data_IF_395541952659
#
_entry.id   IF_395541952659
#
_cell.length_a   1.000
_cell.length_b   1.000
_cell.length_c   1.000
_cell.angle_alpha   90.00
_cell.angle_beta   90.00
_cell.angle_gamma   90.00
#
_symmetry.space_group_name_H-M   'P 1'
#
loop_
_entity.id
_entity.type
_entity.pdbx_description
1 polymer ?
#
# COMPACT_ATOMS: atom_id res chain seq x y z
N UNK A 1 -34.88 -9.03 10.85
CA UNK A 1 -35.19 -7.95 10.92
C UNK A 1 -34.84 -6.96 12.36
N UNK A 2 -33.72 -6.64 12.49
CA UNK A 2 -32.87 -5.38 13.32
C UNK A 2 -32.57 -4.16 12.55
N UNK A 3 -33.07 -2.54 12.82
CA UNK A 3 -32.56 -2.01 12.34
C UNK A 3 -31.73 -1.84 12.89
N UNK A 4 -30.15 -1.16 12.50
CA UNK A 4 -29.23 -0.08 12.81
C UNK A 4 -29.06 0.79 11.80
N UNK A 5 -30.16 1.86 11.84
CA UNK A 5 -29.83 2.99 11.47
C UNK A 5 -29.22 4.05 12.95
N UNK A 6 -28.27 4.80 12.63
CA UNK A 6 -28.07 5.68 13.57
C UNK A 6 -26.45 5.91 14.17
N UNK A 7 -25.72 6.82 13.49
CA UNK A 7 -24.69 7.88 13.84
C UNK A 7 -23.81 8.10 12.64
N UNK A 8 -24.39 9.13 11.80
CA UNK A 8 -23.19 9.68 10.88
C UNK A 8 -23.99 11.39 11.43
N UNK A 9 -23.48 11.91 12.76
CA UNK A 9 -23.54 12.84 13.21
C UNK A 9 -22.18 13.83 13.82
N UNK A 10 -21.97 14.85 12.79
CA UNK A 10 -21.53 16.03 13.40
C UNK A 10 -20.09 15.61 13.66
N UNK A 11 -18.93 16.68 12.94
CA UNK A 11 -18.07 17.64 13.35
C UNK A 11 -18.24 18.72 12.02
N UNK A 12 -19.30 19.53 12.20
CA UNK A 12 -19.26 21.32 11.39
C UNK A 12 -18.52 21.88 12.33
N UNK A 13 -17.30 22.08 12.70
CA UNK A 13 -16.84 23.42 13.42
C UNK A 13 -16.63 24.42 12.22
N UNK A 14 -17.57 24.94 12.72
CA UNK A 14 -17.39 26.92 11.40
C UNK A 14 -15.89 27.39 11.52
N UNK A 15 -14.55 27.13 11.29
CA UNK A 15 -13.73 27.84 11.54
C UNK A 15 -14.07 29.47 10.73
N UNK A 16 -14.67 30.53 11.30
CA UNK A 16 -14.66 32.00 10.97
C UNK A 16 -12.71 32.38 10.97
N UNK A 17 -12.48 32.53 10.03
CA UNK A 17 -11.54 33.50 9.18
C UNK A 17 -11.60 34.73 9.35
N UNK A 18 -10.68 35.28 10.04
CA UNK A 18 -10.60 36.53 9.87
C UNK A 18 -9.88 36.89 8.73
N UNK A 19 -10.17 37.83 8.44
CA UNK A 19 -9.66 38.39 7.00
C UNK A 19 -8.52 39.61 7.98
N UNK A 20 -7.20 39.32 7.37
CA UNK A 20 -6.06 40.23 7.23
C UNK A 20 -5.90 40.22 6.01
N UNK A 21 -6.04 41.49 5.11
CA UNK A 21 -5.58 41.67 4.00
C UNK A 21 -3.89 42.41 4.32
N UNK A 22 -2.92 41.95 3.57
CA UNK A 22 -2.21 42.83 2.99
C UNK A 22 -1.10 41.53 1.93
N UNK A 23 -0.97 42.03 0.53
CA UNK A 23 -0.70 41.92 -0.36
C UNK A 23 1.02 41.94 -0.55
N UNK A 24 1.17 40.53 -1.18
CA UNK A 24 2.49 40.13 -2.08
C UNK A 24 2.03 38.40 -1.99
N UNK A 25 1.40 38.20 -3.42
CA UNK A 25 1.26 36.50 -3.45
C UNK A 25 2.95 36.27 -4.70
N UNK A 26 3.98 36.56 -3.48
CA UNK A 26 4.91 35.28 -4.22
C UNK A 26 4.06 33.39 -3.95
N UNK A 27 4.36 32.98 -4.95
CA UNK A 27 3.55 31.91 -5.38
C UNK A 27 4.42 31.19 -3.66
N UNK A 28 3.29 30.46 -3.00
CA UNK A 28 3.60 29.60 -1.87
C UNK A 28 4.71 28.73 -2.20
N UNK A 29 5.93 28.81 -1.61
CA UNK A 29 6.94 27.93 -1.89
C UNK A 29 6.41 26.53 -1.23
N UNK A 30 6.14 25.43 -1.83
CA UNK A 30 5.98 24.10 -1.43
C UNK A 30 6.62 23.77 -0.49
N UNK A 31 6.47 23.38 0.87
CA UNK A 31 6.98 23.29 1.86
C UNK A 31 7.92 21.70 1.52
N UNK A 32 9.37 21.50 2.46
CA UNK A 32 9.56 19.84 2.31
C UNK A 32 8.61 18.53 2.54
N UNK A 33 7.89 19.17 3.61
CA UNK A 33 6.98 17.94 3.83
C UNK A 33 5.57 18.19 2.69
N UNK A 34 5.22 18.49 2.17
CA UNK A 34 4.36 18.69 0.85
C UNK A 34 5.13 18.12 -0.36
N UNK A 35 6.12 18.82 -0.46
CA UNK A 35 7.08 17.86 -1.67
C UNK A 35 7.40 16.11 -1.18
N UNK A 36 7.51 15.35 0.18
CA UNK A 36 7.47 14.69 0.51
C UNK A 36 6.33 13.40 0.25
N UNK A 37 5.49 14.45 0.81
CA UNK A 37 3.98 13.62 0.96
C UNK A 37 3.50 13.54 -0.49
N UNK A 38 3.76 14.06 -1.42
CA UNK A 38 3.86 14.13 -3.37
C UNK A 38 4.53 13.30 -3.43
N UNK A 39 5.63 12.82 -3.27
CA UNK A 39 6.51 11.89 -3.59
C UNK A 39 6.57 10.68 -3.15
N UNK A 40 5.55 10.68 -1.94
CA UNK A 40 5.11 9.42 -1.39
C UNK A 40 3.83 9.01 -2.21
N UNK A 41 3.41 9.67 -2.88
CA UNK A 41 2.16 8.88 -3.61
C UNK A 41 2.52 8.17 -4.92
N UNK A 42 4.13 8.52 -4.82
CA UNK A 42 4.53 7.71 -6.86
C UNK A 42 5.45 6.32 -6.69
N UNK A 43 4.53 5.16 -6.55
CA UNK A 43 5.49 4.12 -6.07
C UNK A 43 6.36 3.70 -6.75
N UNK A 44 6.60 4.69 -7.68
CA UNK A 44 8.18 5.02 -9.20
C UNK A 44 8.94 5.51 -8.69
N UNK A 45 8.94 6.97 -7.24
CA UNK A 45 9.34 8.32 -7.06
C UNK A 45 11.11 7.57 -7.09
N UNK A 46 11.76 8.56 -6.75
CA UNK A 46 13.21 8.34 -7.03
C UNK A 46 13.68 8.61 -5.34
N UNK A 47 12.80 8.37 -4.55
CA UNK A 47 12.42 8.46 -2.75
C UNK A 47 12.92 7.17 -2.57
N UNK A 48 14.19 6.88 -1.63
CA UNK A 48 14.71 5.92 -0.52
C UNK A 48 13.25 5.84 0.37
N UNK A 49 12.24 4.74 0.81
CA UNK A 49 11.43 4.90 1.36
C UNK A 49 11.53 3.74 2.04
N UNK A 50 11.09 3.18 3.34
CA UNK A 50 11.10 2.20 4.57
C UNK A 50 9.70 1.80 5.05
N UNK A 51 8.01 2.07 4.22
CA UNK A 51 7.14 1.35 4.88
C UNK A 51 7.75 0.30 6.07
N UNK A 52 6.76 0.61 7.12
CA UNK A 52 6.29 -0.41 8.65
C UNK A 52 4.64 -0.49 8.02
N UNK A 53 4.00 -1.56 7.19
CA UNK A 53 2.37 -1.59 7.05
C UNK A 53 2.36 -2.56 8.10
N UNK A 54 1.04 -1.98 8.81
CA UNK A 54 0.11 -2.49 9.93
C UNK A 54 -0.95 -3.45 9.75
N UNK A 55 -1.38 -4.28 8.75
CA UNK A 55 -3.03 -4.38 8.54
C UNK A 55 -3.57 -5.63 9.55
N UNK A 56 -4.76 -4.76 10.47
CA UNK A 56 -4.98 -5.61 11.62
C UNK A 56 -6.61 -5.75 11.00
N UNK A 57 -6.61 -7.72 10.87
CA UNK A 57 -8.10 -8.04 10.21
C UNK A 57 -8.82 -8.35 11.31
N UNK A 58 -9.87 -8.52 11.76
CA UNK A 58 -11.00 -9.31 12.93
C UNK A 58 -12.15 -9.40 11.70
N UNK A 59 -12.86 -10.71 13.06
CA UNK A 59 -13.76 -11.57 12.62
C UNK A 59 -14.24 -12.28 11.34
N UNK A 60 -12.43 -13.23 11.39
CA UNK A 60 -12.05 -14.38 9.69
C UNK A 60 -12.79 -14.89 10.29
N UNK A 61 -13.52 -15.81 9.35
CA UNK A 61 -14.55 -17.32 9.67
C UNK A 61 -15.27 -17.59 10.44
N UNK A 62 -15.56 -18.49 10.54
CA UNK A 62 -16.84 -18.88 11.59
C UNK A 62 -16.37 -18.90 13.33
N UNK A 63 -15.01 -19.19 13.36
CA UNK A 63 -14.33 -18.90 14.89
C UNK A 63 -13.88 -17.56 15.08
N UNK A 64 -14.14 -16.39 14.44
CA UNK A 64 -14.23 -15.45 14.39
C UNK A 64 -12.95 -15.15 15.03
N UNK A 65 -11.80 -15.15 13.73
CA UNK A 65 -10.11 -14.94 13.80
C UNK A 65 -9.76 -14.06 13.82
N UNK A 66 -8.82 -13.75 13.76
CA UNK A 66 -8.20 -12.57 13.84
C UNK A 66 -6.78 -12.86 13.47
N UNK A 67 -5.98 -11.15 12.31
CA UNK A 67 -4.65 -11.60 11.63
C UNK A 67 -4.49 -9.90 11.52
N UNK A 68 -3.15 -9.80 12.48
CA UNK A 68 -2.15 -8.72 12.04
C UNK A 68 -1.10 -9.46 11.20
N UNK A 69 -1.48 -8.56 10.09
CA UNK A 69 -0.01 -8.29 9.29
C UNK A 69 1.28 -7.28 9.09
N UNK A 70 2.32 -7.25 9.39
CA UNK A 70 3.18 -6.16 9.00
C UNK A 70 3.88 -6.49 7.84
N UNK A 71 3.95 -5.81 6.67
CA UNK A 71 4.51 -5.25 5.53
C UNK A 71 5.78 -4.64 6.01
N UNK A 72 7.21 -5.32 6.07
CA UNK A 72 8.21 -4.81 5.96
C UNK A 72 8.63 -4.51 4.45
N UNK A 73 8.84 -3.22 4.16
CA UNK A 73 8.33 -2.91 2.34
C UNK A 73 9.30 -1.70 1.46
N UNK A 74 11.11 -1.95 1.90
CA UNK A 74 11.78 -0.95 1.48
C UNK A 74 11.81 -1.18 -0.09
N UNK A 75 11.74 0.39 -0.34
CA UNK A 75 11.96 0.75 -1.79
C UNK A 75 12.74 1.58 -2.57
N UNK A 76 13.95 1.24 -3.13
CA UNK A 76 15.54 1.73 -3.45
C UNK A 76 15.12 1.65 -4.90
N UNK A 77 15.43 3.27 -5.30
CA UNK A 77 15.51 3.67 -6.74
C UNK A 77 16.88 3.66 -7.04
N UNK A 78 17.48 2.94 -8.11
CA UNK A 78 18.80 2.78 -8.58
C UNK A 78 18.66 2.93 -10.06
N UNK A 79 19.53 4.62 -10.33
CA UNK A 79 19.73 4.95 -11.19
C UNK A 79 20.58 4.15 -12.52
N UNK A 80 19.70 3.69 -13.31
CA UNK A 80 20.34 3.32 -14.32
C UNK A 80 21.58 3.61 -15.48
N UNK A 81 20.72 5.32 -16.33
CA UNK A 81 21.21 5.67 -16.90
C UNK A 81 20.95 7.20 -16.83
N UNK A 82 20.98 7.65 -17.22
CA UNK A 82 20.50 9.23 -17.36
C UNK A 82 19.09 9.40 -17.57
N UNK A 83 18.42 8.58 -18.20
CA UNK A 83 17.16 8.58 -18.43
C UNK A 83 16.20 7.52 -17.66
N UNK A 84 16.57 6.86 -16.90
CA UNK A 84 16.16 5.29 -16.76
C UNK A 84 16.46 4.79 -14.88
N UNK A 85 15.44 4.92 -14.05
CA UNK A 85 15.69 4.12 -12.70
C UNK A 85 14.94 2.69 -13.35
N UNK A 86 15.73 1.57 -12.39
CA UNK A 86 15.21 0.55 -11.70
C UNK A 86 14.82 0.78 -10.49
N UNK A 87 13.44 1.06 -9.86
CA UNK A 87 13.03 0.90 -9.03
C UNK A 87 13.00 -0.74 -8.11
N UNK A 88 13.91 -0.64 -7.24
CA UNK A 88 13.74 -2.32 -6.33
C UNK A 88 12.51 -1.87 -5.36
N UNK A 89 11.70 -3.36 -5.12
CA UNK A 89 10.56 -2.97 -4.10
C UNK A 89 10.70 -4.54 -3.43
N UNK A 90 11.14 -4.90 -2.23
CA UNK A 90 10.53 -6.07 -1.46
C UNK A 90 9.28 -5.32 -0.40
N UNK A 91 8.63 -6.55 -0.60
CA UNK A 91 7.22 -6.48 0.41
C UNK A 91 7.98 -7.92 1.30
N UNK A 92 8.24 -8.26 2.69
CA UNK A 92 8.20 -8.57 3.73
C UNK A 92 7.00 -8.69 4.56
N UNK A 93 5.70 -9.73 4.49
CA UNK A 93 5.05 -10.07 5.31
C UNK A 93 5.19 -10.69 6.84
N UNK A 94 5.48 -10.36 7.94
CA UNK A 94 5.56 -11.13 9.59
C UNK A 94 4.18 -10.85 9.62
N UNK A 95 3.22 -12.27 10.06
CA UNK A 95 2.29 -12.45 10.51
C UNK A 95 1.89 -12.89 11.72
N UNK A 96 1.42 -12.59 12.83
CA UNK A 96 0.53 -12.80 14.04
C UNK A 96 -0.97 -13.37 13.58
N UNK A 97 -1.65 -14.33 13.85
CA UNK A 97 -3.38 -14.86 13.79
C UNK A 97 -3.26 -15.88 14.64
N UNK A 98 -4.54 -15.57 14.93
CA UNK A 98 -4.78 -17.02 15.78
C UNK A 98 -6.38 -17.02 15.34
N UNK A 99 -6.85 -18.48 15.15
CA UNK A 99 -8.13 -19.24 14.55
C UNK A 99 -8.95 -18.59 13.53
N UNK A 100 -7.50 -18.30 12.12
CA UNK A 100 -7.80 -18.11 11.07
C UNK A 100 -8.35 -19.05 10.00
N UNK A 101 -8.05 -20.44 10.48
CA UNK A 101 -8.40 -21.29 9.55
C UNK A 101 -9.31 -22.18 10.36
N UNK A 102 -10.04 -22.12 11.56
CA UNK A 102 -11.31 -22.72 11.89
C UNK A 102 -10.59 -22.45 13.68
N UNK A 103 -10.46 -23.08 14.16
CA UNK A 103 -9.89 -23.45 15.53
C UNK A 103 -8.73 -23.53 15.36
N UNK A 104 -7.71 -22.99 14.56
CA UNK A 104 -6.46 -23.05 14.26
C UNK A 104 -5.28 -23.09 15.36
N UNK A 105 -5.93 -22.07 16.12
CA UNK A 105 -4.91 -21.46 17.14
C UNK A 105 -4.00 -20.59 16.98
N UNK A 106 -2.83 -20.46 17.41
CA UNK A 106 -1.86 -18.73 17.17
C UNK A 106 -0.44 -19.55 15.85
N UNK A 107 -0.74 -18.99 15.19
CA UNK A 107 0.67 -19.18 14.32
C UNK A 107 1.45 -17.65 14.37
N UNK A 108 2.99 -17.21 14.43
CA UNK A 108 3.21 -16.32 14.16
C UNK A 108 4.97 -16.69 12.86
N UNK A 109 5.19 -15.90 12.68
CA UNK A 109 5.86 -16.24 11.70
C UNK A 109 5.78 -14.69 10.22
N UNK A 110 7.15 -15.45 9.33
CA UNK A 110 7.28 -14.75 8.09
C UNK A 110 6.38 -15.43 7.10
N UNK A 111 5.66 -14.47 6.24
CA UNK A 111 5.16 -15.12 4.93
C UNK A 111 6.01 -15.20 3.58
N UNK A 112 5.57 -15.32 2.90
CA UNK A 112 6.08 -15.21 1.26
C UNK A 112 6.42 -13.61 0.98
N UNK A 113 7.85 -13.51 0.61
CA UNK A 113 7.84 -12.55 0.23
C UNK A 113 7.88 -11.95 -1.16
N UNK A 114 6.82 -10.88 -1.68
CA UNK A 114 7.12 -10.32 -3.26
C UNK A 114 8.24 -9.18 -3.02
N UNK A 115 9.12 -9.59 -4.18
CA UNK A 115 9.86 -8.97 -4.90
C UNK A 115 9.80 -8.22 -6.05
N UNK A 116 9.67 -7.06 -6.09
CA UNK A 116 9.56 -6.37 -7.60
C UNK A 116 10.63 -5.66 -7.95
N UNK A 117 10.73 -5.63 -9.37
CA UNK A 117 11.77 -4.22 -10.37
C UNK A 117 10.94 -3.43 -10.99
N UNK A 118 10.78 -2.24 -11.23
CA UNK A 118 9.97 -1.74 -12.09
C UNK A 118 11.17 -0.72 -12.55
N UNK A 119 10.83 -0.89 -13.92
CA UNK A 119 11.94 0.28 -15.01
C UNK A 119 11.32 0.99 -15.37
N UNK A 120 11.42 2.42 -14.95
CA UNK A 120 10.58 3.70 -15.03
C UNK A 120 11.35 4.68 -15.68
N UNK A 121 11.25 5.42 -16.77
CA UNK A 121 11.51 6.89 -17.02
C UNK A 121 11.92 7.59 -15.91
N UNK A 122 12.82 8.54 -15.58
CA UNK A 122 12.91 9.58 -14.74
C UNK A 122 12.12 10.91 -14.79
N UNK A 123 11.65 11.28 -15.99
CA UNK A 123 10.89 11.80 -16.29
C UNK A 123 9.41 11.63 -17.14
N UNK A 124 8.61 12.14 -16.61
CA UNK A 124 6.92 11.81 -16.50
C UNK A 124 7.03 11.47 -18.64
N UNK A 125 5.78 11.34 -19.53
CA UNK A 125 5.69 11.45 -20.98
C UNK A 125 5.36 13.43 -20.85
N UNK A 126 5.21 13.30 -22.26
CA UNK A 126 4.87 15.03 -22.86
C UNK A 126 3.23 14.99 -22.01
N UNK A 127 2.66 13.81 -21.97
CA UNK A 127 0.85 14.17 -21.18
C UNK A 127 1.30 13.87 -19.73
N UNK A 128 2.20 14.01 -18.99
CA UNK A 128 2.29 13.88 -17.31
C UNK A 128 2.15 12.37 -17.02
N UNK A 129 2.11 11.40 -17.65
CA UNK A 129 1.93 9.96 -17.54
C UNK A 129 3.33 9.83 -16.62
N UNK A 130 3.35 9.29 -15.57
CA UNK A 130 4.39 8.57 -14.70
C UNK A 130 4.69 7.37 -14.65
N UNK A 131 5.03 6.12 -15.20
CA UNK A 131 4.99 4.40 -15.41
C UNK A 131 6.18 3.76 -14.64
N UNK A 132 6.01 2.67 -14.85
CA UNK A 132 7.08 1.73 -15.07
C UNK A 132 6.59 0.62 -14.65
N UNK A 133 7.66 -0.43 -15.10
CA UNK A 133 7.08 -2.15 -15.38
C UNK A 133 8.58 -2.99 -15.70
N UNK A 134 8.03 -3.86 -15.01
CA UNK A 134 9.21 -4.88 -14.84
C UNK A 134 8.80 -6.39 -14.47
N UNK A 135 9.34 -7.44 -14.04
CA UNK A 135 9.39 -8.17 -13.13
C UNK A 135 8.75 -7.97 -11.30
N UNK A 136 7.96 -9.46 -10.95
CA UNK A 136 7.50 -9.29 -9.84
C UNK A 136 7.68 -10.96 -9.64
N UNK A 137 8.52 -11.46 -8.14
CA UNK A 137 8.48 -12.43 -7.67
C UNK A 137 8.28 -13.34 -6.54
N UNK A 138 7.24 -13.87 -6.09
CA UNK A 138 7.02 -14.58 -5.28
C UNK A 138 8.16 -15.15 -4.57
N UNK A 139 8.53 -15.09 -3.63
CA UNK A 139 9.64 -16.34 -2.93
C UNK A 139 9.02 -16.94 -1.40
N UNK A 140 9.24 -18.16 -1.63
CA UNK A 140 9.03 -19.02 -0.24
C UNK A 140 9.63 -18.52 0.74
N UNK A 141 9.18 -17.90 1.26
CA UNK A 141 10.14 -16.93 2.64
C UNK A 141 8.93 -17.40 4.05
N UNK A 142 8.05 -18.37 4.01
CA UNK A 142 7.17 -18.42 4.86
C UNK A 142 7.80 -19.42 6.08
N UNK A 143 7.83 -18.91 7.60
CA UNK A 143 8.44 -19.53 8.49
C UNK A 143 7.32 -20.90 9.35
N UNK A 144 6.33 -20.75 8.72
CA UNK A 144 5.16 -21.76 8.99
C UNK A 144 4.16 -22.05 7.88
N UNK A 145 3.74 -23.74 7.38
CA UNK A 145 3.00 -23.52 6.37
C UNK A 145 2.10 -23.31 6.28
N UNK A 146 1.03 -22.73 7.46
CA UNK A 146 -0.10 -21.93 7.04
C UNK A 146 -0.10 -20.81 7.04
N UNK A 147 1.11 -19.88 6.87
CA UNK A 147 1.89 -18.45 6.48
C UNK A 147 2.32 -18.11 5.22
N UNK A 148 2.66 -19.37 4.21
CA UNK A 148 2.78 -19.22 2.94
C UNK A 148 2.24 -20.41 1.69
N UNK A 149 2.58 -20.30 0.64
CA UNK A 149 2.63 -21.09 -0.32
C UNK A 149 3.28 -22.36 -0.44
N UNK A 150 4.49 -22.17 0.08
CA UNK A 150 5.76 -23.16 -0.55
C UNK A 150 5.65 -23.48 -2.35
N UNK A 151 5.26 -22.13 -2.75
CA UNK A 151 5.73 -21.94 -4.23
C UNK A 151 6.71 -21.23 -4.66
N UNK A 152 7.63 -21.19 -5.31
CA UNK A 152 8.42 -19.84 -6.25
C UNK A 152 7.01 -19.57 -7.33
N UNK A 153 7.04 -18.40 -7.42
CA UNK A 153 6.54 -17.38 -8.84
C UNK A 153 7.17 -16.13 -8.97
N UNK A 154 6.66 -16.37 -10.09
CA UNK A 154 7.23 -14.78 -11.13
C UNK A 154 6.05 -14.17 -12.05
N UNK A 155 6.08 -13.45 -12.51
CA UNK A 155 4.99 -12.63 -13.42
C UNK A 155 5.41 -10.85 -13.88
N UNK A 156 4.79 -10.49 -14.27
CA UNK A 156 4.82 -8.87 -14.96
C UNK A 156 4.35 -8.01 -13.90
N UNK A 157 4.84 -7.08 -13.59
CA UNK A 157 4.38 -5.72 -12.77
C UNK A 157 4.54 -4.73 -13.42
N UNK A 158 3.16 -3.41 -13.46
CA UNK A 158 3.05 -2.44 -13.97
C UNK A 158 2.26 -1.90 -12.97
N UNK A 159 2.98 -0.33 -12.71
CA UNK A 159 2.03 0.90 -12.03
C UNK A 159 2.55 2.17 -13.55
N UNK A 160 0.90 2.55 -13.08
CA UNK A 160 0.87 4.03 -13.77
C UNK A 160 0.17 5.48 -12.94
N UNK A 161 0.44 6.22 -13.35
CA UNK A 161 0.43 7.45 -12.42
C UNK A 161 0.03 8.58 -12.71
N UNK A 162 -0.79 9.55 -13.01
CA UNK A 162 -0.56 11.24 -13.02
C UNK A 162 -0.73 12.10 -12.12
N UNK A 163 0.07 13.24 -12.03
CA UNK A 163 0.11 13.79 -10.57
C UNK A 163 -0.45 15.06 -11.30
N UNK A 164 -1.39 15.72 -10.85
CA UNK A 164 -2.04 16.98 -11.41
C UNK A 164 -2.73 17.83 -10.12
N UNK A 165 -1.96 19.00 -9.79
CA UNK A 165 -2.33 19.77 -8.64
C UNK A 165 -1.85 18.87 -7.14
N UNK A 166 -2.97 19.18 -6.66
CA UNK A 166 -2.74 17.98 -5.33
C UNK A 166 -3.20 17.21 -5.63
N UNK A 167 -3.96 16.64 -7.00
CA UNK A 167 -4.25 15.10 -6.52
C UNK A 167 -3.09 14.29 -7.65
N UNK A 168 -3.19 13.02 -7.07
CA UNK A 168 -2.27 11.86 -7.78
C UNK A 168 -3.33 10.78 -8.02
N UNK A 169 -3.66 10.17 -9.43
CA UNK A 169 -4.38 9.01 -9.30
C UNK A 169 -3.72 8.33 -10.06
N UNK A 170 -3.93 6.65 -9.73
CA UNK A 170 -2.53 5.60 -10.55
C UNK A 170 -3.76 4.24 -10.13
N UNK A 171 -2.68 3.83 -10.66
CA UNK A 171 -2.71 2.09 -10.34
C UNK A 171 -1.76 0.87 -10.35
N UNK A 172 -1.75 0.23 -9.86
CA UNK A 172 -0.19 -0.95 -9.43
C UNK A 172 -1.00 -2.40 -9.97
N UNK A 173 -0.73 -2.64 -10.88
CA UNK A 173 -1.07 -4.47 -11.09
C UNK A 173 0.03 -4.96 -11.24
N UNK A 174 -0.11 -6.07 -10.89
CA UNK A 174 0.82 -7.41 -11.25
C UNK A 174 0.14 -8.96 -11.15
N UNK A 175 1.22 -9.87 -11.83
CA UNK A 175 0.28 -11.14 -12.02
C UNK A 175 1.27 -12.12 -11.95
N UNK A 176 1.11 -13.11 -10.97
CA UNK A 176 2.09 -14.21 -10.51
C UNK A 176 1.73 -15.90 -10.71
N UNK A 177 2.28 -16.18 -11.37
CA UNK A 177 1.82 -17.53 -11.73
C UNK A 177 3.33 -18.51 -10.92
N UNK A 178 3.40 -19.33 -10.24
CA UNK A 178 4.12 -20.48 -9.71
C UNK A 178 4.82 -20.96 -10.65
N UNK A 179 6.01 -21.20 -10.85
CA UNK A 179 7.44 -21.91 -11.97
C UNK A 179 7.84 -23.05 -11.09
N UNK A 180 7.75 -23.59 -9.73
CA UNK A 180 8.11 -23.99 -8.90
C UNK A 180 8.20 -24.16 -7.73
N UNK A 181 8.09 -25.32 -6.78
CA UNK A 181 8.04 -25.22 -5.09
C UNK A 181 7.09 -26.49 -5.02
N UNK A 182 6.78 -27.17 -3.89
CA UNK A 182 5.78 -28.26 -3.50
C UNK A 182 4.60 -28.64 -4.26
N UNK A 183 4.83 -30.09 -4.39
CA UNK A 183 3.67 -30.56 -5.21
C UNK A 183 2.31 -31.01 -4.69
N UNK A 184 2.82 -30.89 -3.57
CA UNK A 184 1.63 -30.82 -2.54
C UNK A 184 0.99 -29.79 -1.74
N UNK A 185 1.04 -28.71 -2.29
CA UNK A 185 1.03 -27.60 -2.60
C UNK A 185 -0.23 -26.79 -3.37
N UNK A 186 -1.09 -26.08 -3.48
CA UNK A 186 -2.11 -25.34 -4.86
C UNK A 186 -1.14 -24.41 -5.65
N UNK A 187 -1.15 -24.64 -6.66
CA UNK A 187 -0.73 -23.58 -8.00
C UNK A 187 -0.98 -22.14 -7.76
N UNK A 188 -0.33 -21.02 -7.69
CA UNK A 188 -0.37 -19.64 -7.68
C UNK A 188 -0.51 -19.36 -8.77
N UNK A 189 -1.83 -18.69 -9.31
CA UNK A 189 -2.58 -18.03 -10.33
C UNK A 189 -2.96 -17.00 -10.09
N UNK A 190 -2.30 -15.76 -9.56
CA UNK A 190 -2.89 -14.50 -8.85
C UNK A 190 -2.44 -13.43 -9.62
N UNK A 191 -3.94 -12.35 -10.23
CA UNK A 191 -3.92 -11.23 -10.03
C UNK A 191 -3.94 -10.25 -9.49
N UNK A 192 -3.04 -9.41 -9.16
CA UNK A 192 -3.09 -7.79 -7.71
C UNK A 192 -3.50 -6.85 -8.45
N UNK A 193 -4.36 -6.27 -8.02
CA UNK A 193 -4.78 -4.60 -8.46
C UNK A 193 -4.85 -4.00 -7.47
N UNK A 194 -3.97 -2.46 -7.49
CA UNK A 194 -4.66 -1.54 -6.65
C UNK A 194 -4.28 0.03 -7.11
N UNK A 195 -5.83 0.09 -7.39
CA UNK A 195 -6.05 1.75 -8.33
C UNK A 195 -6.01 2.14 -7.05
N UNK A 196 -5.94 3.86 -6.94
CA UNK A 196 -5.71 4.37 -5.89
C UNK A 196 -6.32 6.25 -6.57
N UNK A 197 -6.26 6.85 -5.63
CA UNK A 197 -6.84 8.24 -5.65
C UNK A 197 -6.38 9.15 -4.43
N UNK A 198 -5.32 9.92 -4.18
CA UNK A 198 -4.75 10.65 -3.36
C UNK A 198 -4.65 12.21 -3.65
N UNK A 199 -5.22 12.95 -2.61
CA UNK A 199 -5.09 14.63 -2.29
C UNK A 199 -4.26 14.78 -1.43
N UNK A 200 -2.80 15.73 -1.44
CA UNK A 200 -2.24 16.49 -1.07
C UNK A 200 -2.83 17.57 -0.11
N UNK A 201 -2.40 18.05 0.91
CA UNK A 201 -2.62 19.56 1.74
C UNK A 201 -1.69 20.09 2.13
N UNK A 202 -1.57 21.09 2.66
CA UNK A 202 -0.70 21.66 3.38
C UNK A 202 -0.23 21.25 4.40
N UNK A 203 1.23 21.47 4.39
CA UNK A 203 1.57 21.00 6.01
C UNK A 203 2.04 19.14 5.98
N UNK A 204 2.08 18.78 4.35
CA UNK A 204 2.21 17.19 4.90
C UNK A 204 1.84 16.52 5.20
N UNK A 205 0.04 16.81 5.20
CA UNK A 205 -1.00 15.93 5.41
C UNK A 205 -1.66 15.38 3.82
N UNK A 206 -2.29 14.00 4.06
CA UNK A 206 -2.65 13.80 2.63
C UNK A 206 -3.85 12.96 3.05
N UNK A 207 -4.52 12.20 2.01
CA UNK A 207 -5.69 11.56 2.08
C UNK A 207 -5.57 10.83 1.05
N UNK A 208 -5.89 9.47 0.95
CA UNK A 208 -5.82 8.13 0.22
C UNK A 208 -6.48 7.79 0.36
N UNK A 209 -7.66 7.31 -0.99
CA UNK A 209 -8.69 6.02 -1.26
C UNK A 209 -8.10 5.11 -1.86
N UNK A 210 -7.73 3.88 -1.87
CA UNK A 210 -7.62 2.76 -2.49
C UNK A 210 -8.33 1.87 -2.18
N UNK A 211 -8.15 1.00 -3.21
CA UNK A 211 -8.11 -0.30 -2.99
C UNK A 211 -7.37 -1.27 -3.48
N UNK A 212 -6.86 -2.38 -2.82
CA UNK A 212 -6.16 -3.90 -3.06
C UNK A 212 -6.80 -4.89 -3.31
N UNK A 213 -6.90 -5.70 -4.63
CA UNK A 213 -7.94 -6.55 -4.80
C UNK A 213 -6.53 -7.90 -5.36
N UNK A 214 -7.16 -8.90 -5.23
CA UNK A 214 -6.54 -10.37 -5.19
C UNK A 214 -7.34 -11.31 -6.26
N UNK A 215 -6.91 -11.82 -7.08
CA UNK A 215 -7.84 -12.90 -7.55
C UNK A 215 -7.01 -13.58 -7.88
N UNK A 216 -7.71 -14.97 -7.44
CA UNK A 216 -6.94 -16.34 -7.58
C UNK A 216 -7.80 -16.90 -8.70
N UNK A 217 -7.41 -17.00 -9.61
CA UNK A 217 -7.55 -17.95 -11.11
C UNK A 217 -8.23 -19.04 -10.39
N UNK A 218 -7.35 -19.89 -10.56
CA UNK A 218 -7.28 -21.52 -10.11
C UNK A 218 -8.57 -21.57 -9.37
N UNK A 219 -8.95 -20.88 -7.73
CA UNK A 219 -9.74 -21.62 -7.18
C UNK A 219 -10.75 -20.31 -7.29
N UNK A 220 -11.19 -19.67 -8.19
CA UNK A 220 -12.03 -18.43 -8.77
C UNK A 220 -12.75 -17.69 -7.21
N UNK A 221 -11.29 -17.13 -6.78
CA UNK A 221 -11.49 -16.47 -5.39
C UNK A 221 -11.51 -15.13 -5.22
N UNK A 222 -11.84 -14.15 -5.22
CA UNK A 222 -11.74 -12.81 -5.20
C UNK A 222 -11.33 -12.41 -3.56
N UNK A 223 -10.13 -11.78 -3.17
CA UNK A 223 -10.16 -10.99 -1.88
C UNK A 223 -9.50 -9.60 -2.00
N UNK A 224 -10.48 -8.62 -1.37
CA UNK A 224 -10.08 -7.36 -1.37
C UNK A 224 -10.24 -6.33 -0.24
N UNK A 225 -9.69 -5.26 -0.15
CA UNK A 225 -10.06 -4.78 1.01
C UNK A 225 -10.05 -3.11 -0.18
N UNK A 226 -10.97 -2.09 0.95
CA UNK A 226 -11.49 -0.51 0.65
C UNK A 226 -10.46 -0.06 1.91
N UNK A 227 -9.38 1.27 1.40
CA UNK A 227 -9.01 1.70 1.92
C UNK A 227 -9.59 3.40 2.50
N UNK A 228 -9.69 3.97 3.10
CA UNK A 228 -9.45 5.39 3.45
C UNK A 228 -8.45 5.88 4.62
N UNK A 229 -6.92 6.13 4.04
CA UNK A 229 -5.79 6.26 4.36
C UNK A 229 -5.92 8.02 4.72
N UNK A 230 -5.65 8.25 5.81
CA UNK A 230 -5.28 10.15 6.36
C UNK A 230 -3.75 9.71 6.74
N UNK A 231 -2.65 10.63 6.34
CA UNK A 231 -1.34 10.57 6.21
C UNK A 231 -0.55 12.02 7.06
N UNK A 232 0.35 12.18 7.35
CA UNK A 232 0.75 13.35 7.40
C UNK A 232 2.60 12.79 7.91
N UNK A 233 3.11 13.90 6.51
CA UNK A 233 4.51 13.78 6.96
C UNK A 233 5.35 14.86 7.67
N UNK A 234 6.11 14.55 8.65
CA UNK A 234 6.55 15.00 9.88
C UNK A 234 8.10 14.81 9.47
N UNK A 235 9.12 15.07 10.86
CA UNK A 235 10.20 14.91 11.21
C UNK A 235 10.22 14.59 12.90
N UNK A 236 10.90 13.40 13.31
CA UNK A 236 10.99 13.14 14.53
C UNK A 236 12.97 12.99 14.27
N UNK A 237 13.00 13.95 15.36
CA UNK A 237 14.41 14.55 15.19
C UNK A 237 14.86 15.05 13.89
N UNK A 238 16.09 14.03 13.67
CA UNK A 238 16.50 14.62 12.03
C UNK A 238 15.97 13.11 10.94
N UNK A 239 15.12 12.62 11.12
CA UNK A 239 14.58 11.56 10.51
C UNK A 239 13.05 12.03 10.12
N UNK A 240 13.01 11.67 9.02
CA UNK A 240 11.83 12.19 8.05
C UNK A 240 10.64 11.16 8.07
N UNK A 241 10.17 11.06 8.28
CA UNK A 241 8.68 10.16 8.28
C UNK A 241 6.93 10.66 8.33
N UNK A 242 6.65 9.22 7.73
CA UNK A 242 5.28 9.76 7.42
C UNK A 242 4.56 8.99 8.47
N UNK A 243 3.41 9.37 9.19
CA UNK A 243 2.46 8.53 9.63
C UNK A 243 1.22 8.60 9.10
N UNK A 244 0.40 7.14 8.73
CA UNK A 244 -0.64 6.89 8.15
C UNK A 244 -1.55 6.30 8.69
N UNK A 245 -2.72 6.23 8.76
CA UNK A 245 -4.03 5.54 9.95
C UNK A 245 -5.44 5.67 8.93
N UNK A 246 -5.97 4.47 8.95
CA UNK A 246 -7.70 4.55 8.21
C UNK A 246 -7.77 3.10 8.39
N UNK A 247 -9.41 2.94 8.22
CA UNK A 247 -10.23 2.10 8.30
C UNK A 247 -9.74 1.43 6.58
N UNK A 248 -9.83 -0.27 7.33
CA UNK A 248 -9.85 -1.02 6.07
C UNK A 248 -10.78 -1.61 6.18
N UNK A 249 -11.94 -1.93 5.07
CA UNK A 249 -13.14 -2.03 4.78
C UNK A 249 -12.93 -3.81 4.15
N UNK A 250 -12.57 -5.12 4.53
CA UNK A 250 -12.15 -6.28 3.43
C UNK A 250 -13.88 -6.61 2.42
N UNK A 251 -13.51 -7.21 1.30
CA UNK A 251 -14.57 -7.52 0.59
C UNK A 251 -14.17 -8.52 -0.25
N UNK A 252 -15.23 -9.02 -0.91
CA UNK A 252 -14.57 -10.24 -1.78
C UNK A 252 -15.47 -11.80 -1.42
N UNK A 253 -15.12 -13.01 -1.67
CA UNK A 253 -15.91 -14.53 -1.44
C UNK A 253 -14.58 -14.95 -1.35
N UNK A 254 -13.35 -14.40 -1.06
CA UNK A 254 -12.56 -15.00 -0.68
C UNK A 254 -11.89 -14.58 0.85
N UNK A 255 -12.57 -13.65 1.24
CA UNK A 255 -12.34 -12.96 2.38
C UNK A 255 -12.96 -12.87 3.35
N UNK A 256 -12.45 -13.36 4.16
CA UNK A 256 -13.70 -13.89 5.66
C UNK A 256 -13.73 -12.62 6.80
N UNK A 257 -13.00 -11.47 6.91
CA UNK A 257 -12.84 -10.91 7.96
C UNK A 257 -13.98 -9.66 7.87
N UNK A 258 -14.35 -9.26 8.80
CA UNK A 258 -15.76 -8.47 9.29
C UNK A 258 -15.25 -6.98 8.83
N UNK A 259 -14.27 -6.67 9.68
CA UNK A 259 -13.66 -5.31 9.50
C UNK A 259 -12.06 -5.50 9.92
N UNK A 260 -11.37 -4.41 9.66
CA UNK A 260 -10.21 -4.42 9.77
C UNK A 260 -9.71 -2.36 10.05
N UNK A 261 -8.28 -2.51 10.43
CA UNK A 261 -7.86 -0.55 10.27
C UNK A 261 -5.98 -0.91 9.28
N UNK A 262 -5.75 -0.23 9.11
CA UNK A 262 -4.37 -0.24 8.23
C UNK A 262 -3.43 1.23 8.98
N UNK A 263 -2.52 1.04 10.08
CA UNK A 263 -1.61 1.77 10.37
C UNK A 263 -0.11 1.68 9.86
N UNK A 264 0.63 2.70 9.46
CA UNK A 264 1.49 2.71 8.56
C UNK A 264 2.94 3.62 9.44
N UNK A 265 4.26 3.50 9.41
CA UNK A 265 5.05 3.92 9.59
C UNK A 265 6.33 4.11 8.14
N UNK A 266 6.77 5.18 7.73
CA UNK A 266 7.32 5.55 6.99
C UNK A 266 8.59 6.18 6.88
N UNK A 267 9.35 5.46 7.15
CA UNK A 267 10.68 6.25 7.40
C UNK A 267 11.43 6.75 5.72
N UNK A 268 12.07 7.77 5.91
CA UNK A 268 12.30 8.57 4.24
C UNK A 268 13.39 8.94 4.71
N UNK A 269 14.43 8.41 3.01
CA UNK A 269 15.50 8.67 3.14
C UNK A 269 16.00 9.74 1.52
N UNK A 270 15.45 10.75 1.39
CA UNK A 270 15.39 11.71 0.57
C UNK A 270 17.22 11.55 0.13
N UNK A 271 17.31 11.93 -0.99
CA UNK A 271 19.46 11.82 -1.87
C UNK A 271 19.39 13.47 -1.92
N UNK A 272 19.82 13.84 -1.31
CA UNK A 272 20.46 14.81 -0.58
C UNK A 272 21.45 15.22 -2.34
#
# INVERSE_FOLDING_TARGET
MKSYFLLLFIFCYCFTFSQNTENNEEAPQESQADALAKQLQNPVASLISVPFQGNFDFGIGAANGSRMTLNIQPVVPISLSENWNLIGRVILPVISQQDVQGNSGSQFGLSDAVVSGFFSPKEPTSGGLIWGAGPVFLVPTATDNRLGTEKFGMGPTVVMLKQAGQFTIGALANHIWSVAGSDNRADVNNTFLQPFIARNFKGGYSLTINTELTQNWDADATSGSLHLIGAKVFSIGKQLTQFAIGPRIPYGNANTADWGFRAMIVLLFPKG
#
